data_IF_625009491064
#
_entry.id   IF_625009491064
#
_cell.length_a   1.000
_cell.length_b   1.000
_cell.length_c   1.000
_cell.angle_alpha   90.00
_cell.angle_beta   90.00
_cell.angle_gamma   90.00
#
_symmetry.space_group_name_H-M   'P 1'
#
loop_
_entity.id
_entity.type
_entity.pdbx_description
1 polymer ?
#
# COMPACT_ATOMS: atom_id res chain seq x y z
N UNK A 1 42.43 -18.83 -44.15
CA UNK A 1 41.38 -18.43 -43.40
C UNK A 1 41.37 -18.33 -42.31
N UNK A 2 42.06 -17.71 -41.80
CA UNK A 2 41.55 -17.79 -40.31
C UNK A 2 40.81 -17.24 -39.42
N UNK A 3 39.63 -18.05 -39.45
CA UNK A 3 38.28 -17.41 -38.00
C UNK A 3 38.70 -17.45 -37.19
N UNK A 4 38.79 -16.22 -36.43
CA UNK A 4 38.85 -15.69 -35.33
C UNK A 4 37.95 -15.92 -34.27
N UNK A 5 38.16 -16.68 -33.28
CA UNK A 5 37.54 -17.01 -31.94
C UNK A 5 36.62 -16.15 -31.69
N UNK A 6 35.24 -16.29 -31.22
CA UNK A 6 34.56 -15.28 -30.65
C UNK A 6 34.39 -14.80 -29.43
N UNK A 7 34.38 -13.54 -28.82
CA UNK A 7 35.15 -13.00 -27.37
C UNK A 7 34.07 -13.94 -26.77
N UNK A 8 35.13 -14.84 -25.75
CA UNK A 8 34.45 -14.96 -24.70
C UNK A 8 33.42 -13.58 -23.85
N UNK A 9 32.27 -14.07 -23.65
CA UNK A 9 31.76 -13.25 -22.63
C UNK A 9 32.00 -13.43 -21.50
N UNK A 10 32.81 -13.20 -20.64
CA UNK A 10 32.83 -13.68 -19.30
C UNK A 10 31.72 -13.38 -18.42
N UNK A 11 31.00 -14.24 -17.79
CA UNK A 11 30.07 -14.29 -16.61
C UNK A 11 30.06 -12.82 -15.60
N UNK A 12 29.14 -12.23 -16.05
CA UNK A 12 28.90 -11.31 -14.85
C UNK A 12 29.10 -11.26 -13.58
N UNK A 13 30.17 -10.53 -13.08
CA UNK A 13 30.65 -10.47 -11.51
C UNK A 13 29.52 -10.42 -10.79
N UNK A 14 29.78 -11.18 -9.21
CA UNK A 14 28.44 -11.27 -8.32
C UNK A 14 27.87 -9.70 -8.27
N UNK A 15 29.24 -8.71 -7.68
CA UNK A 15 28.40 -8.09 -7.58
C UNK A 15 27.95 -6.45 -8.74
N UNK A 16 28.11 -7.53 -10.38
CA UNK A 16 26.89 -6.59 -11.07
C UNK A 16 26.15 -7.33 -11.05
N UNK A 17 25.51 -8.63 -10.80
CA UNK A 17 24.18 -9.53 -10.43
C UNK A 17 23.60 -8.90 -9.64
N UNK A 18 24.35 -8.65 -8.21
CA UNK A 18 23.77 -7.90 -7.42
C UNK A 18 22.65 -6.34 -7.62
N UNK A 19 23.39 -5.46 -8.39
CA UNK A 19 23.19 -4.56 -9.00
C UNK A 19 21.99 -4.65 -9.80
N UNK A 20 22.04 -5.52 -10.92
CA UNK A 20 21.07 -5.54 -11.41
C UNK A 20 19.79 -6.38 -11.09
N UNK A 21 19.98 -7.37 -10.20
CA UNK A 21 18.38 -7.89 -8.98
C UNK A 21 17.90 -6.77 -8.28
N UNK A 22 18.96 -5.74 -7.96
CA UNK A 22 17.95 -4.60 -7.03
C UNK A 22 17.81 -3.80 -8.00
N UNK A 23 18.03 -3.54 -9.21
CA UNK A 23 17.42 -2.49 -10.53
C UNK A 23 16.23 -2.93 -10.93
N UNK A 24 16.04 -4.50 -11.14
CA UNK A 24 15.21 -4.98 -11.99
C UNK A 24 13.82 -4.94 -10.69
N UNK A 25 14.52 -5.16 -9.55
CA UNK A 25 13.15 -5.37 -8.31
C UNK A 25 12.52 -3.87 -8.14
N UNK A 26 13.72 -3.00 -8.26
CA UNK A 26 13.04 -1.44 -7.98
C UNK A 26 11.98 -1.11 -9.29
N UNK A 27 12.88 -1.58 -10.67
CA UNK A 27 11.55 -1.25 -11.58
C UNK A 27 10.32 -2.05 -11.60
N UNK A 28 10.25 -3.35 -11.40
CA UNK A 28 9.17 -4.44 -10.62
C UNK A 28 8.19 -3.53 -9.75
N UNK A 29 8.46 -2.98 -8.68
CA UNK A 29 7.87 -2.09 -7.56
C UNK A 29 7.89 -0.78 -8.27
N UNK A 30 8.70 -0.03 -9.47
CA UNK A 30 7.60 0.67 -9.41
C UNK A 30 6.56 0.58 -11.43
N UNK A 31 6.70 -0.16 -11.51
CA UNK A 31 5.79 -0.60 -12.62
C UNK A 31 4.36 -1.06 -11.94
N UNK A 32 4.15 -2.06 -10.88
CA UNK A 32 3.25 -2.59 -9.74
C UNK A 32 2.38 -1.14 -9.31
N UNK A 33 3.46 0.20 -8.48
CA UNK A 33 2.97 1.13 -8.09
C UNK A 33 1.87 2.03 -8.97
N UNK A 34 2.85 1.84 -10.10
CA UNK A 34 2.37 3.22 -11.45
C UNK A 34 0.91 2.33 -11.77
N UNK A 35 0.89 0.72 -11.79
CA UNK A 35 -0.20 0.16 -11.95
C UNK A 35 -1.28 0.41 -11.42
N UNK A 36 -1.25 0.01 -10.20
CA UNK A 36 -2.10 0.03 -8.90
C UNK A 36 -2.80 1.52 -8.68
N UNK A 37 -2.20 2.72 -8.99
CA UNK A 37 -2.49 4.59 -8.93
C UNK A 37 -3.62 4.04 -10.80
N UNK A 38 -3.03 3.68 -11.84
CA UNK A 38 -3.55 3.91 -12.80
C UNK A 38 -4.99 3.02 -12.97
N UNK A 39 -4.85 1.82 -12.15
CA UNK A 39 -6.01 1.16 -11.25
C UNK A 39 -7.13 1.77 -10.57
N UNK A 40 -6.61 2.17 -9.39
CA UNK A 40 -7.59 3.57 -8.48
C UNK A 40 -7.85 4.78 -9.45
N UNK A 41 -7.08 5.52 -10.46
CA UNK A 41 -7.40 6.40 -10.97
C UNK A 41 -8.37 6.42 -12.05
N UNK A 42 -8.62 5.06 -12.83
CA UNK A 42 -9.60 4.74 -13.46
C UNK A 42 -11.27 4.66 -12.72
N UNK A 43 -11.04 3.62 -11.87
CA UNK A 43 -11.70 3.47 -10.65
C UNK A 43 -12.63 4.21 -10.43
N UNK A 44 -12.04 5.55 -9.78
CA UNK A 44 -12.38 6.82 -9.14
C UNK A 44 -13.32 7.83 -10.17
N UNK A 45 -12.63 7.38 -11.71
CA UNK A 45 -13.20 8.64 -12.59
C UNK A 45 -14.13 7.88 -13.42
N UNK A 46 -14.45 6.40 -13.22
CA UNK A 46 -16.39 5.76 -14.18
C UNK A 46 -16.98 6.44 -12.93
N UNK A 47 -18.28 6.25 -13.56
CA UNK A 47 -19.44 6.41 -12.28
C UNK A 47 -19.80 4.98 -11.80
N UNK A 48 -19.96 5.18 -10.70
CA UNK A 48 -20.24 3.92 -9.75
C UNK A 48 -20.64 4.17 -8.45
N UNK A 49 -21.20 3.37 -7.80
CA UNK A 49 -21.21 3.13 -6.14
C UNK A 49 -19.99 3.35 -5.54
N UNK A 50 -20.71 4.55 -4.56
CA UNK A 50 -19.58 5.05 -3.59
C UNK A 50 -19.15 4.17 -2.74
N UNK A 51 -19.55 3.10 -2.05
CA UNK A 51 -18.95 1.95 -1.31
C UNK A 51 -17.91 1.32 -1.98
N UNK A 52 -18.01 1.12 -3.30
CA UNK A 52 -17.43 0.27 -3.83
C UNK A 52 -15.69 1.42 -4.66
N UNK A 53 -16.05 2.33 -4.65
CA UNK A 53 -15.08 3.32 -4.84
C UNK A 53 -14.46 3.82 -3.52
N UNK A 54 -14.89 3.59 -2.79
CA UNK A 54 -14.12 4.07 -1.16
C UNK A 54 -13.42 2.70 -0.88
N UNK A 55 -13.97 1.52 -0.90
CA UNK A 55 -12.96 0.44 -0.53
C UNK A 55 -11.60 0.52 -1.86
N UNK A 56 -12.09 0.73 -2.94
CA UNK A 56 -10.87 0.35 -3.96
C UNK A 56 -9.91 1.71 -3.15
N UNK A 57 -10.14 3.27 -3.12
CA UNK A 57 -9.85 4.28 -2.70
C UNK A 57 -8.55 3.75 -1.52
N UNK A 58 -9.19 3.13 -0.29
CA UNK A 58 -8.29 2.41 0.73
C UNK A 58 -7.63 1.60 0.24
N UNK A 59 -7.87 0.70 -0.32
CA UNK A 59 -7.16 -0.54 -0.33
C UNK A 59 -5.64 -0.60 -1.95
N UNK A 60 -6.13 0.25 -2.72
CA UNK A 60 -5.36 0.39 -3.72
C UNK A 60 -4.13 1.78 -3.23
N UNK A 61 -4.92 2.16 -2.22
CA UNK A 61 -3.87 3.13 -1.94
C UNK A 61 -2.55 2.66 -1.11
N UNK A 62 -2.96 2.06 0.15
CA UNK A 62 -2.57 0.65 0.61
C UNK A 62 -1.57 -0.26 0.32
N UNK A 63 -2.04 -0.80 -0.54
CA UNK A 63 -0.94 -1.54 -1.74
C UNK A 63 -0.10 -0.78 -2.43
N UNK A 64 -0.76 0.53 -2.70
CA UNK A 64 0.62 1.06 -3.52
C UNK A 64 1.50 1.14 -2.92
N UNK A 65 1.25 2.30 -1.71
CA UNK A 65 2.06 2.39 -0.51
C UNK A 65 3.44 1.52 -0.41
N UNK A 66 2.70 0.16 -0.52
CA UNK A 66 4.52 -0.94 -0.79
C UNK A 66 5.05 -1.18 -1.74
N UNK A 67 4.65 -0.55 -2.82
CA UNK A 67 5.66 -0.22 -3.91
C UNK A 67 6.99 0.65 -3.69
N UNK A 68 6.84 1.86 -2.81
CA UNK A 68 7.47 2.93 -2.67
C UNK A 68 6.96 4.06 -1.69
N UNK A 69 6.11 3.99 -0.74
CA UNK A 69 5.96 4.90 -0.35
C UNK A 69 5.53 6.12 -0.40
N UNK A 70 5.76 6.60 -1.33
CA UNK A 70 5.53 7.97 -2.04
C UNK A 70 4.29 7.36 -2.81
N UNK A 71 3.97 6.32 -3.35
CA UNK A 71 2.78 6.08 -4.32
C UNK A 71 1.52 5.83 -3.26
N UNK A 72 1.40 5.68 -2.23
CA UNK A 72 0.38 5.74 -1.08
C UNK A 72 -0.25 7.34 -0.95
N UNK A 73 0.69 8.34 -0.33
CA UNK A 73 0.23 9.48 -0.53
C UNK A 73 0.04 10.22 -2.03
N UNK A 74 0.17 9.55 -3.18
CA UNK A 74 -0.34 10.19 -3.91
C UNK A 74 -1.94 8.97 -4.64
N UNK A 75 -1.68 8.50 -3.94
CA UNK A 75 -3.17 7.27 -3.82
C UNK A 75 -4.09 7.98 -2.96
N UNK A 76 -3.74 8.78 -1.86
CA UNK A 76 -4.37 9.57 -0.95
C UNK A 76 -5.27 11.01 -1.92
N UNK A 77 -4.02 11.25 -2.44
CA UNK A 77 -4.71 12.26 -3.38
C UNK A 77 -5.37 12.45 -4.65
N UNK A 78 -5.01 10.91 -4.98
CA UNK A 78 -6.37 10.59 -6.58
C UNK A 78 -7.86 10.27 -5.70
N UNK A 79 -7.68 10.28 -4.32
CA UNK A 79 -9.37 10.29 -3.38
C UNK A 79 -10.05 11.72 -3.82
N UNK A 80 -9.37 12.77 -4.69
CA UNK A 80 -9.72 13.73 -5.24
C UNK A 80 -9.89 14.11 -6.44
N UNK A 81 -10.12 13.31 -7.08
CA UNK A 81 -10.71 12.66 -8.33
C UNK A 81 -11.73 12.89 -8.79
N UNK A 82 -12.49 12.44 -7.87
CA UNK A 82 -14.15 12.04 -8.48
C UNK A 82 -14.84 14.19 -7.86
N UNK A 83 -14.23 14.81 -7.60
CA UNK A 83 -14.28 16.45 -8.06
C UNK A 83 -13.70 16.99 -9.39
N UNK A 84 -12.98 16.37 -9.84
CA UNK A 84 -13.05 16.29 -11.12
C UNK A 84 -13.23 16.08 -12.24
N UNK A 85 -13.92 14.37 -12.01
CA UNK A 85 -14.34 13.66 -13.14
C UNK A 85 -15.70 14.36 -14.19
N UNK A 86 -15.89 13.98 -14.93
CA UNK A 86 -17.33 14.73 -15.47
C UNK A 86 -18.40 14.27 -15.17
N UNK A 87 -18.34 13.43 -13.81
CA UNK A 87 -19.68 13.25 -13.03
C UNK A 87 -19.28 13.79 -11.78
N UNK A 88 -20.50 14.27 -11.26
CA UNK A 88 -20.51 14.62 -10.01
C UNK A 88 -19.91 13.77 -9.11
N UNK A 89 -19.34 14.57 -8.21
CA UNK A 89 -19.24 13.46 -6.80
C UNK A 89 -20.38 12.99 -6.52
N UNK A 90 -20.48 12.07 -5.51
CA UNK A 90 -21.66 11.44 -4.71
C UNK A 90 -21.39 12.28 -3.45
N UNK A 91 -22.33 13.24 -2.91
CA UNK A 91 -22.59 13.96 -1.55
C UNK A 91 -22.01 13.63 -0.12
N UNK A 92 -22.07 12.27 -0.68
CA UNK A 92 -21.48 12.00 0.59
C UNK A 92 -19.31 11.60 0.38
N UNK A 93 -18.82 12.14 -0.49
CA UNK A 93 -17.97 11.97 -0.93
C UNK A 93 -17.16 13.60 -0.39
N UNK A 94 -18.02 14.46 -0.43
CA UNK A 94 -17.45 15.56 0.77
C UNK A 94 -16.96 15.39 2.20
N UNK A 95 -17.51 14.39 2.82
CA UNK A 95 -17.38 14.08 3.97
C UNK A 95 -16.23 12.94 3.99
N UNK A 96 -16.62 11.94 3.25
CA UNK A 96 -15.46 10.80 2.96
C UNK A 96 -13.75 11.37 2.95
N UNK A 97 -13.46 12.38 1.71
CA UNK A 97 -12.20 12.96 1.51
C UNK A 97 -11.91 13.20 2.77
N UNK A 98 -11.86 14.45 3.54
CA UNK A 98 -11.23 14.59 4.66
C UNK A 98 -11.22 13.45 5.59
N UNK A 99 -12.06 12.97 5.92
CA UNK A 99 -12.12 12.02 7.23
C UNK A 99 -11.43 10.94 7.07
N UNK A 100 -11.71 10.39 5.70
CA UNK A 100 -10.50 8.58 5.62
C UNK A 100 -9.61 8.96 4.68
N UNK A 101 -9.44 10.19 4.05
CA UNK A 101 -8.16 11.13 3.40
C UNK A 101 -7.15 11.56 4.41
N UNK A 102 -7.68 12.21 5.71
CA UNK A 102 -6.67 12.43 6.66
C UNK A 102 -6.37 11.30 7.58
N UNK A 103 -7.49 10.33 7.48
CA UNK A 103 -7.49 9.11 8.79
C UNK A 103 -6.05 7.97 7.66
N UNK A 104 -6.11 8.38 6.48
CA UNK A 104 -4.79 7.73 5.50
C UNK A 104 -3.74 7.99 5.71
N UNK A 105 -3.66 9.28 5.48
CA UNK A 105 -2.08 10.48 6.24
C UNK A 105 -1.73 10.21 7.45
N UNK A 106 -2.58 10.04 7.81
CA UNK A 106 -1.85 10.02 9.37
C UNK A 106 -1.43 8.12 9.60
N UNK A 107 -2.04 7.33 9.08
CA UNK A 107 -1.61 6.02 9.06
C UNK A 107 -0.64 5.30 8.28
N UNK A 108 0.13 6.25 7.34
CA UNK A 108 0.89 6.29 6.45
C UNK A 108 1.79 6.87 7.17
N UNK A 109 1.99 7.88 7.71
CA UNK A 109 3.13 8.31 8.20
C UNK A 109 3.36 7.46 9.70
N UNK A 110 2.40 7.03 10.26
CA UNK A 110 2.75 5.88 11.36
C UNK A 110 3.21 4.88 10.82
N UNK A 111 3.00 4.35 9.58
CA UNK A 111 3.33 3.07 9.27
C UNK A 111 4.89 3.33 8.64
N UNK A 112 5.44 4.58 8.16
CA UNK A 112 6.71 4.80 7.83
C UNK A 112 7.36 5.28 9.04
N UNK A 113 7.03 5.61 9.92
CA UNK A 113 7.93 5.47 11.32
C UNK A 113 8.50 4.22 11.69
N UNK A 114 8.08 3.00 11.35
CA UNK A 114 9.13 1.78 12.01
C UNK A 114 8.95 -0.02 11.35
N UNK A 115 8.74 -0.54 12.22
CA UNK A 115 8.78 -2.04 11.69
C UNK A 115 7.24 -2.45 11.96
N UNK A 116 7.37 -3.68 12.37
CA UNK A 116 6.09 -4.76 12.29
C UNK A 116 4.84 -4.17 13.00
N UNK A 117 5.45 -3.78 14.37
CA UNK A 117 4.74 -3.47 15.45
C UNK A 117 4.36 -2.31 15.15
N UNK A 118 4.12 -1.18 14.52
CA UNK A 118 3.95 -0.37 14.40
C UNK A 118 2.33 -0.27 13.74
N UNK A 119 2.79 -1.36 13.24
CA UNK A 119 1.08 -1.60 11.91
C UNK A 119 0.00 -1.51 12.63
N UNK A 120 -0.11 -2.22 13.70
CA UNK A 120 -1.81 -1.82 14.68
C UNK A 120 -1.55 -0.95 15.04
N UNK A 121 -0.80 0.34 15.65
CA UNK A 121 -1.07 1.57 15.75
C UNK A 121 -1.43 2.49 14.25
N UNK A 122 -1.09 2.00 13.21
CA UNK A 122 -0.84 2.39 11.79
C UNK A 122 -2.87 2.59 11.67
N UNK A 123 -3.21 1.14 12.00
CA UNK A 123 -4.60 0.51 12.12
C UNK A 123 -5.62 1.69 12.59
N UNK A 124 -5.17 2.01 14.23
CA UNK A 124 -5.95 2.36 15.21
C UNK A 124 -5.50 3.90 15.06
N UNK A 125 -4.89 4.32 14.34
CA UNK A 125 -4.78 5.44 13.78
C UNK A 125 -5.75 6.35 12.38
N UNK A 126 -5.69 5.02 11.68
CA UNK A 126 -6.92 5.06 11.18
C UNK A 126 -7.88 5.55 11.08
N UNK A 127 -8.21 4.04 12.51
CA UNK A 127 -9.85 3.46 12.68
C UNK A 127 -10.53 4.93 13.68
N UNK A 128 -9.62 5.58 14.70
CA UNK A 128 -10.08 6.02 15.57
C UNK A 128 -10.80 7.24 15.43
N UNK A 129 -10.29 8.38 14.29
CA UNK A 129 -11.05 9.41 13.42
C UNK A 129 -12.30 8.92 13.04
N UNK A 130 -12.58 7.58 12.99
CA UNK A 130 -13.36 7.63 12.20
C UNK A 130 -14.35 7.02 13.00
N UNK A 131 -14.17 6.40 14.56
CA UNK A 131 -14.78 6.20 15.35
C UNK A 131 -15.72 7.54 15.84
N UNK A 132 -14.64 8.23 16.30
CA UNK A 132 -15.24 9.28 16.98
C UNK A 132 -15.78 10.38 15.94
N UNK A 133 -16.04 10.20 14.89
CA UNK A 133 -16.77 10.75 13.86
C UNK A 133 -18.10 9.93 13.96
N UNK A 134 -18.62 8.76 14.61
CA UNK A 134 -19.81 8.01 14.44
C UNK A 134 -20.10 8.50 15.77
N UNK A 135 -18.89 8.97 17.07
CA UNK A 135 -19.80 9.00 18.25
C UNK A 135 -20.44 10.39 18.21
N UNK A 136 -19.41 11.31 17.81
CA UNK A 136 -19.64 12.91 18.08
C UNK A 136 -20.24 13.69 16.64
N UNK A 137 -20.61 12.77 15.82
CA UNK A 137 -20.76 13.17 14.58
C UNK A 137 -22.65 14.05 14.55
N UNK A 138 -23.39 12.93 14.85
CA UNK A 138 -24.76 13.36 15.44
C UNK A 138 -24.93 14.34 16.08
N UNK A 139 -23.84 14.12 17.49
CA UNK A 139 -24.01 15.51 18.43
C UNK A 139 -23.39 16.76 17.84
N UNK A 140 -22.93 17.15 16.72
CA UNK A 140 -22.41 18.22 15.82
C UNK A 140 -23.35 18.67 14.79
N UNK A 141 -23.69 17.20 13.99
CA UNK A 141 -25.47 17.77 12.95
C UNK A 141 -25.75 16.55 12.63
N UNK A 142 -26.83 16.16 13.18
CA UNK A 142 -27.50 15.01 13.00
C UNK A 142 -28.23 14.97 11.51
N UNK A 143 -27.72 15.42 10.45
CA UNK A 143 -27.96 15.06 8.90
C UNK A 143 -26.68 14.12 8.67
N UNK A 144 -25.53 14.17 9.71
CA UNK A 144 -23.99 13.26 9.44
C UNK A 144 -24.68 11.54 9.51
N UNK A 145 -24.80 11.30 9.07
CA UNK A 145 -25.47 9.86 9.32
C UNK A 145 -24.51 8.68 8.78
N UNK A 146 -23.28 9.55 7.61
CA UNK A 146 -22.92 8.74 7.24
C UNK A 146 -21.87 7.46 7.56
N UNK A 147 -21.00 8.92 9.04
CA UNK A 147 -19.88 7.46 9.66
C UNK A 147 -20.68 6.28 10.79
N UNK A 148 -21.53 6.73 10.67
CA UNK A 148 -22.87 5.39 11.41
C UNK A 148 -23.46 4.07 10.32
N UNK A 149 -23.56 4.15 9.61
CA UNK A 149 -23.65 3.43 7.87
C UNK A 149 -23.34 2.22 8.57
N UNK A 150 -23.50 0.83 8.18
CA UNK A 150 -22.84 -0.58 8.90
C UNK A 150 -22.13 -0.46 7.13
N UNK A 151 -22.13 -0.12 6.14
CA UNK A 151 -21.64 -0.38 4.60
C UNK A 151 -20.62 0.41 5.02
N UNK A 152 -20.35 1.96 5.40
CA UNK A 152 -19.30 2.94 5.17
C UNK A 152 -18.34 1.83 6.31
N UNK A 153 -18.58 1.59 7.34
CA UNK A 153 -18.18 0.61 8.55
C UNK A 153 -16.81 -0.49 7.82
N UNK A 154 -18.02 -1.07 6.85
CA UNK A 154 -17.34 -2.63 6.88
C UNK A 154 -16.10 -2.21 5.28
N UNK A 155 -17.01 -1.20 4.38
CA UNK A 155 -16.15 -0.70 3.43
C UNK A 155 -14.66 -0.09 4.04
N UNK A 156 -14.86 0.85 5.50
CA UNK A 156 -13.39 1.31 5.80
C UNK A 156 -12.96 0.40 6.46
N UNK A 157 -12.98 -0.40 7.60
CA UNK A 157 -12.41 -1.11 8.28
C UNK A 157 -11.54 -1.84 7.70
N UNK A 158 -12.63 -3.60 7.25
CA UNK A 158 -12.62 -4.70 7.04
C UNK A 158 -11.47 -3.80 6.06
N UNK A 159 -11.84 -3.56 5.06
CA UNK A 159 -10.70 -2.95 3.73
C UNK A 159 -8.99 -2.54 4.19
N UNK A 160 -8.85 -1.54 4.89
CA UNK A 160 -8.03 -1.19 5.50
C UNK A 160 -7.04 -2.35 6.59
N UNK A 161 -8.17 -2.92 7.47
CA UNK A 161 -7.49 -4.08 7.74
C UNK A 161 -6.85 -5.04 6.84
N UNK A 162 -7.13 -5.46 5.82
CA UNK A 162 -6.53 -6.11 4.58
C UNK A 162 -5.63 -5.75 3.84
N UNK A 163 -5.65 -4.86 3.80
CA UNK A 163 -4.62 -3.69 3.37
C UNK A 163 -3.38 -3.58 4.52
N UNK A 164 -3.21 -3.24 5.34
CA UNK A 164 -2.28 -3.26 6.30
C UNK A 164 -2.61 -4.73 6.83
N UNK A 165 -2.53 -5.42 6.80
CA UNK A 165 -2.28 -7.33 6.47
C UNK A 165 -1.91 -7.80 5.60
N UNK A 166 -2.11 -7.15 4.18
CA UNK A 166 -0.93 -7.51 3.45
C UNK A 166 0.46 -6.90 4.22
N UNK A 167 0.78 -5.84 4.47
CA UNK A 167 1.74 -5.26 4.68
C UNK A 167 2.12 -6.02 5.86
N UNK A 168 1.64 -6.58 6.99
CA UNK A 168 2.47 -7.62 7.95
C UNK A 168 3.01 -8.78 7.25
N UNK A 169 2.65 -9.61 6.46
CA UNK A 169 2.51 -10.54 5.85
C UNK A 169 3.71 -10.47 4.47
N UNK A 170 3.97 -9.23 4.03
CA UNK A 170 5.34 -8.68 3.39
C UNK A 170 6.17 -8.61 4.26
N UNK A 171 6.21 -7.99 5.84
CA UNK A 171 7.29 -7.73 6.20
C UNK A 171 7.96 -8.98 7.14
N UNK A 172 6.93 -9.99 7.71
CA UNK A 172 7.09 -11.41 7.98
C UNK A 172 7.91 -12.20 7.02
N UNK A 173 7.36 -12.20 5.62
CA UNK A 173 8.23 -12.78 4.71
C UNK A 173 9.26 -12.23 4.13
N UNK A 174 9.93 -10.68 4.61
CA UNK A 174 11.55 -10.25 4.24
C UNK A 174 11.64 -10.74 5.73
N UNK A 175 11.90 -10.59 6.71
CA UNK A 175 12.31 -11.31 7.97
C UNK A 175 12.89 -12.38 7.79
N UNK A 176 11.60 -13.49 7.51
CA UNK A 176 11.37 -15.42 7.14
C UNK A 176 12.77 -15.42 6.01
N UNK A 177 12.54 -14.55 4.77
CA UNK A 177 13.61 -15.12 4.15
C UNK A 177 14.99 -14.61 3.77
N UNK A 178 15.31 -13.48 4.82
CA UNK A 178 17.01 -12.71 5.10
C UNK A 178 17.16 -13.99 6.36
N UNK A 179 16.57 -14.49 7.44
CA UNK A 179 16.92 -15.43 8.28
C UNK A 179 17.69 -16.83 8.10
N UNK A 180 16.76 -17.18 6.53
CA UNK A 180 17.24 -17.96 5.45
C UNK A 180 18.22 -18.25 4.99
N UNK A 181 18.50 -16.46 4.02
CA UNK A 181 19.85 -16.52 3.70
C UNK A 181 20.87 -16.34 4.78
N UNK A 182 20.90 -15.95 5.70
CA UNK A 182 21.87 -15.63 6.82
C UNK A 182 22.06 -16.80 7.81
N UNK A 183 21.56 -18.18 7.56
CA UNK A 183 21.64 -19.33 7.74
C UNK A 183 22.84 -19.90 6.78
N UNK A 184 24.06 -19.82 5.94
CA UNK A 184 25.11 -20.39 5.16
C UNK A 184 26.55 -20.95 6.70
N UNK A 185 26.25 -22.37 6.46
CA UNK A 185 27.63 -22.67 6.83
C UNK A 185 28.05 -23.13 7.93
N UNK A 186 27.17 -23.29 9.22
CA UNK A 186 27.99 -23.73 10.41
C UNK A 186 27.76 -25.27 10.39
N UNK A 187 26.89 -26.34 9.64
CA UNK A 187 27.17 -27.55 9.35
C UNK A 187 27.93 -27.80 8.25
N UNK A 188 28.97 -27.43 7.83
CA UNK A 188 29.88 -27.71 6.47
C UNK A 188 31.18 -27.84 7.68
N UNK A 189 31.41 -27.48 8.67
CA UNK A 189 32.94 -27.93 9.30
C UNK A 189 33.04 -28.39 10.53
N UNK A 190 32.18 -29.64 10.74
CA UNK A 190 31.62 -30.33 11.94
C UNK A 190 32.32 -31.67 11.43
N UNK A 191 32.65 -32.09 10.45
CA UNK A 191 32.42 -33.56 9.74
C UNK A 191 34.32 -33.67 9.61
N UNK A 192 34.88 -32.41 9.90
CA UNK A 192 36.63 -32.56 10.08
C UNK A 192 37.33 -32.14 11.42
N UNK A 193 36.87 -33.41 12.10
CA UNK A 193 37.63 -33.82 13.54
C UNK A 193 37.74 -35.51 13.73
#
# INVERSE_FOLDING_TARGET
MTTAAPPSVLPPSPARRRRLRQRNLLLLRLVWGLLLLAVLAFTLWQPGNWPAKLSAWILLTLLADEAGGWFGYLGVVLGGLPFVAAHAPPEQWFVILPLVGGSLIAALIVKHSGGVLVLPFSYVVFVLPLLLAQRLGPSLDDTLTLPSNATFRRSTFLIAAIGLGFSVLRQLAGLYLRRRLEQPRVLSGAEAV
#
